data_IF_124583383860
#
_entry.id   IF_124583383860
#
_cell.length_a   1.000
_cell.length_b   1.000
_cell.length_c   1.000
_cell.angle_alpha   90.00
_cell.angle_beta   90.00
_cell.angle_gamma   90.00
#
_symmetry.space_group_name_H-M   'P 1'
#
loop_
_entity.id
_entity.type
_entity.pdbx_description
1 polymer ?
#
# COMPACT_ATOMS: atom_id res chain seq x y z
N UNK A 1 -8.64 -4.32 -31.55
CA UNK A 1 -8.38 -2.85 -30.81
C UNK A 1 -9.41 -2.38 -30.01
N UNK A 2 -9.23 -2.18 -28.99
CA UNK A 2 -10.37 -1.50 -27.72
C UNK A 2 -9.94 0.18 -28.35
N UNK A 3 -11.42 0.93 -27.78
CA UNK A 3 -11.26 2.30 -27.81
C UNK A 3 -11.38 3.06 -26.13
N UNK A 4 -11.08 4.00 -27.15
CA UNK A 4 -10.27 5.03 -25.22
C UNK A 4 -11.18 4.76 -24.40
N UNK A 5 -12.79 4.70 -24.55
CA UNK A 5 -13.95 4.77 -23.78
C UNK A 5 -13.85 2.91 -23.01
N UNK A 6 -13.24 2.47 -24.14
CA UNK A 6 -13.56 0.85 -23.11
C UNK A 6 -12.47 1.16 -22.29
N UNK A 7 -11.08 1.32 -22.68
CA UNK A 7 -9.86 1.62 -22.07
C UNK A 7 -10.24 2.23 -20.37
N UNK A 8 -11.23 3.11 -20.67
CA UNK A 8 -10.93 4.28 -18.95
C UNK A 8 -12.84 4.16 -19.11
N UNK A 9 -13.25 2.81 -19.02
CA UNK A 9 -14.41 2.04 -18.55
C UNK A 9 -14.07 2.02 -17.42
N UNK A 10 -15.30 2.33 -15.67
CA UNK A 10 -14.77 1.82 -14.51
C UNK A 10 -15.40 -0.08 -14.62
N UNK A 11 -15.32 -0.23 -13.65
CA UNK A 11 -15.14 -1.98 -13.24
C UNK A 11 -17.26 -2.15 -13.92
N UNK A 12 -17.09 -3.44 -14.29
CA UNK A 12 -18.50 -3.77 -14.76
C UNK A 12 -18.91 -4.82 -13.39
N UNK A 13 -20.17 -5.06 -13.51
CA UNK A 13 -20.75 -6.22 -12.42
C UNK A 13 -19.99 -7.31 -12.23
N UNK A 14 -19.27 -7.67 -10.84
CA UNK A 14 -18.81 -9.29 -10.81
C UNK A 14 -17.15 -9.32 -11.38
N UNK A 15 -16.62 -7.71 -11.78
CA UNK A 15 -15.24 -7.45 -11.54
C UNK A 15 -14.45 -7.19 -10.70
N UNK A 16 -13.31 -7.35 -10.55
CA UNK A 16 -12.72 -6.89 -8.76
C UNK A 16 -12.10 -5.91 -8.67
N UNK A 17 -12.38 -5.28 -7.64
CA UNK A 17 -11.49 -4.11 -7.33
C UNK A 17 -10.35 -3.85 -7.26
N UNK A 18 -9.23 -2.58 -7.32
CA UNK A 18 -8.19 -2.49 -7.04
C UNK A 18 -7.52 -3.58 -5.51
N UNK A 19 -6.96 -3.86 -5.53
CA UNK A 19 -5.93 -4.82 -4.47
C UNK A 19 -5.65 -4.02 -3.39
N UNK A 20 -5.47 -2.56 -3.22
CA UNK A 20 -5.23 -1.75 -2.10
C UNK A 20 -6.34 -0.86 -2.16
N UNK A 21 -7.00 -0.57 -0.81
CA UNK A 21 -7.60 0.68 -0.29
C UNK A 21 -7.21 2.25 -0.89
N UNK A 22 -7.96 2.66 -1.33
CA UNK A 22 -7.77 3.92 -2.43
C UNK A 22 -8.24 5.34 -0.82
N UNK A 23 -7.82 6.46 -0.81
CA UNK A 23 -8.01 7.40 0.24
C UNK A 23 -9.42 7.21 0.20
N UNK A 24 -10.46 7.59 1.77
CA UNK A 24 -11.30 7.73 1.70
C UNK A 24 -12.19 8.71 0.92
N UNK A 25 -13.41 8.92 0.30
CA UNK A 25 -14.01 9.35 -0.22
C UNK A 25 -13.25 10.29 -1.77
N UNK A 26 -12.52 9.60 -1.76
CA UNK A 26 -11.79 9.93 -3.55
C UNK A 26 -11.56 8.26 -4.75
N UNK A 27 -11.50 8.71 -5.96
CA UNK A 27 -11.48 7.68 -6.51
C UNK A 27 -9.95 7.34 -7.02
N UNK A 28 -9.87 6.81 -8.49
CA UNK A 28 -8.67 6.52 -9.19
C UNK A 28 -8.41 7.76 -9.99
N UNK A 29 -9.05 8.32 -10.25
CA UNK A 29 -9.21 9.86 -11.27
C UNK A 29 -9.04 11.04 -9.95
N UNK A 30 -9.25 10.49 -8.90
CA UNK A 30 -8.78 12.13 -8.09
C UNK A 30 -6.84 11.82 -7.86
N UNK A 31 -6.35 10.50 -8.05
CA UNK A 31 -4.83 10.69 -7.79
C UNK A 31 -4.29 11.10 -8.95
N UNK A 32 -4.91 10.83 -10.23
CA UNK A 32 -4.16 11.05 -11.50
C UNK A 32 -4.27 13.12 -11.90
N UNK A 33 -5.38 13.55 -10.92
CA UNK A 33 -5.71 14.83 -10.85
C UNK A 33 -4.79 15.97 -9.96
N UNK A 34 -4.21 14.99 -8.67
CA UNK A 34 -3.30 15.25 -7.75
C UNK A 34 -4.29 16.30 -6.92
N UNK A 35 -5.43 15.80 -6.23
CA UNK A 35 -6.50 16.15 -5.68
C UNK A 35 -6.18 15.40 -4.09
N UNK A 36 -5.84 14.45 -3.84
CA UNK A 36 -5.14 13.46 -2.65
C UNK A 36 -3.71 13.87 -2.56
N UNK A 37 -3.52 14.71 -1.63
CA UNK A 37 -2.36 15.21 -1.21
C UNK A 37 -1.66 15.17 0.33
N UNK A 38 -2.26 14.44 0.89
CA UNK A 38 -1.70 13.69 2.41
C UNK A 38 -2.56 12.03 2.43
N UNK A 39 -1.82 11.13 3.61
CA UNK A 39 -1.65 10.22 3.90
C UNK A 39 -3.11 10.36 4.30
N UNK A 40 -3.94 8.93 4.46
CA UNK A 40 -5.12 8.86 4.69
C UNK A 40 -5.90 8.79 6.14
N UNK A 41 -6.55 9.76 6.77
CA UNK A 41 -7.02 9.42 8.40
C UNK A 41 -6.91 7.93 9.16
N UNK A 42 -6.10 8.37 10.05
CA UNK A 42 -5.18 6.78 10.56
C UNK A 42 -4.52 6.09 9.42
N UNK A 43 -3.80 6.38 8.73
CA UNK A 43 -2.36 6.09 8.15
C UNK A 43 -1.46 6.03 9.19
N UNK A 44 -0.71 5.87 9.90
CA UNK A 44 0.65 5.51 10.97
C UNK A 44 1.64 5.51 10.11
N UNK A 45 2.56 6.99 10.01
CA UNK A 45 3.98 6.81 10.01
C UNK A 45 4.94 5.49 10.08
N UNK A 46 5.23 5.24 9.07
CA UNK A 46 6.19 4.41 8.72
C UNK A 46 7.44 4.76 8.89
N UNK A 47 8.33 4.40 9.91
CA UNK A 47 9.71 4.51 10.35
C UNK A 47 10.82 4.54 8.74
N UNK A 48 11.19 5.44 8.41
CA UNK A 48 11.79 5.29 7.01
C UNK A 48 13.30 5.05 7.21
N UNK A 49 13.58 3.50 7.34
CA UNK A 49 15.05 3.09 7.75
C UNK A 49 15.95 3.63 6.04
N UNK A 50 15.04 3.42 4.99
CA UNK A 50 16.19 3.90 4.20
C UNK A 50 16.49 5.52 4.50
N UNK A 51 16.05 5.87 5.01
CA UNK A 51 16.75 7.53 5.14
C UNK A 51 17.43 7.39 6.27
N UNK A 52 17.58 6.44 7.06
CA UNK A 52 18.34 6.37 8.30
C UNK A 52 17.85 6.83 9.50
N UNK A 53 16.47 6.93 9.64
CA UNK A 53 15.75 6.58 10.92
C UNK A 53 15.47 5.30 11.30
N UNK A 54 15.73 5.48 12.51
CA UNK A 54 15.89 4.30 13.20
C UNK A 54 14.49 3.83 14.12
N UNK A 55 13.99 3.05 14.39
CA UNK A 55 12.50 2.24 15.15
C UNK A 55 12.89 2.75 16.19
N UNK A 56 11.68 3.00 16.89
CA UNK A 56 11.54 3.53 18.49
C UNK A 56 11.48 1.94 19.05
N UNK A 57 12.54 2.12 20.16
CA UNK A 57 12.84 1.04 20.47
C UNK A 57 12.34 -0.06 21.27
N UNK A 58 10.75 0.89 21.24
CA UNK A 58 9.33 -0.23 21.78
C UNK A 58 9.52 -0.98 20.54
N UNK A 59 9.24 -0.55 19.31
CA UNK A 59 8.67 -1.54 18.05
C UNK A 59 9.42 -2.60 17.21
N UNK A 60 10.92 -2.40 18.56
CA UNK A 60 12.13 -3.76 18.10
C UNK A 60 11.18 -4.87 18.52
N UNK A 61 10.83 -5.04 19.40
CA UNK A 61 10.43 -6.36 19.35
C UNK A 61 9.76 -7.87 18.93
N UNK A 62 9.94 -7.67 17.30
CA UNK A 62 10.05 -8.40 16.68
C UNK A 62 10.93 -8.86 16.68
N UNK A 63 11.26 -9.89 17.65
CA UNK A 63 12.55 -10.91 18.08
C UNK A 63 12.88 -11.91 17.40
N UNK A 64 13.85 -12.51 17.56
CA UNK A 64 14.50 -13.72 17.60
C UNK A 64 13.32 -14.83 17.08
N UNK A 65 12.64 -15.02 18.19
CA UNK A 65 11.20 -16.20 18.29
C UNK A 65 10.20 -15.98 17.20
N UNK A 66 10.32 -15.08 16.50
CA UNK A 66 9.23 -15.33 15.02
C UNK A 66 9.55 -16.43 14.23
N UNK A 67 9.17 -17.83 13.77
CA UNK A 67 9.23 -18.82 12.70
C UNK A 67 9.72 -17.88 11.63
N UNK A 68 9.45 -16.90 10.82
CA UNK A 68 9.72 -16.38 9.32
C UNK A 68 11.32 -16.04 9.93
N UNK A 69 11.90 -15.73 10.54
CA UNK A 69 13.53 -15.00 11.13
C UNK A 69 14.33 -16.38 10.48
N UNK A 70 14.06 -17.38 10.53
CA UNK A 70 15.01 -18.04 10.47
C UNK A 70 16.17 -19.02 9.07
N UNK A 71 16.92 -18.55 8.95
CA UNK A 71 17.55 -18.80 7.43
C UNK A 71 17.31 -19.93 7.09
N UNK A 72 16.76 -20.18 5.93
CA UNK A 72 16.07 -21.40 5.25
C UNK A 72 17.41 -21.81 4.60
N UNK A 73 18.91 -22.66 5.08
CA UNK A 73 19.66 -23.48 4.59
C UNK A 73 19.04 -24.70 4.08
N UNK A 74 19.13 -24.32 2.76
CA UNK A 74 18.83 -25.22 1.63
C UNK A 74 19.46 -26.62 1.44
N UNK A 75 19.21 -27.93 1.34
CA UNK A 75 19.88 -28.95 1.22
C UNK A 75 19.58 -29.72 -0.08
#
# INVERSE_FOLDING_TARGET
IYTKEQLLAGLEEGMVDTPHAIYPGTDEQDYYRGLVTEAAPGTERQVAVSKGERPQDAESTAGDDEPAAQEVIGR
#
